data_IF_121651407776
#
_entry.id   IF_121651407776
#
_cell.length_a   1.000
_cell.length_b   1.000
_cell.length_c   1.000
_cell.angle_alpha   90.00
_cell.angle_beta   90.00
_cell.angle_gamma   90.00
#
_symmetry.space_group_name_H-M   'P 1'
#
loop_
_entity.id
_entity.type
_entity.pdbx_description
1 polymer ?
#
# COMPACT_ATOMS: atom_id res chain seq x y z
N UNK A 1 -3.80 -6.05 6.44
CA UNK A 1 -3.62 -4.75 6.83
C UNK A 1 -2.69 -4.78 8.40
N UNK A 2 -1.90 -4.53 8.70
CA UNK A 2 -1.58 -4.55 10.42
C UNK A 2 -0.75 -3.24 10.75
N UNK A 3 -0.62 -2.93 12.01
CA UNK A 3 -0.54 -1.93 12.28
C UNK A 3 1.20 -2.00 12.77
N UNK A 4 2.10 -1.29 12.44
CA UNK A 4 3.36 -0.57 13.23
C UNK A 4 4.10 0.30 13.79
N UNK A 5 4.81 0.34 14.73
CA UNK A 5 4.92 1.43 15.45
C UNK A 5 6.35 2.12 14.57
N UNK A 6 5.85 3.41 14.13
CA UNK A 6 6.66 4.31 13.34
C UNK A 6 7.62 5.44 14.22
N UNK A 7 8.79 5.12 14.23
CA UNK A 7 9.60 5.55 15.05
C UNK A 7 9.54 7.01 14.58
N UNK A 8 9.56 8.09 13.63
CA UNK A 8 9.73 8.67 13.08
C UNK A 8 8.09 9.97 13.40
N UNK A 9 7.12 9.30 14.14
CA UNK A 9 5.51 9.56 14.08
C UNK A 9 5.09 9.32 15.78
N UNK A 10 6.23 8.40 16.21
CA UNK A 10 5.71 8.29 17.67
C UNK A 10 4.51 7.30 18.05
N UNK A 11 4.03 6.48 17.23
CA UNK A 11 2.61 5.83 17.24
C UNK A 11 2.36 4.27 16.11
N UNK A 12 1.54 4.20 16.28
CA UNK A 12 1.33 2.48 15.48
C UNK A 12 0.51 3.23 14.11
N UNK A 13 1.01 2.80 12.96
CA UNK A 13 0.52 3.39 11.53
C UNK A 13 0.16 2.46 11.19
N UNK A 14 -0.74 2.12 10.33
CA UNK A 14 -1.63 1.00 9.30
C UNK A 14 -0.51 0.84 8.36
N UNK A 15 -0.11 -0.14 7.84
CA UNK A 15 0.60 -0.57 6.66
C UNK A 15 -0.26 -1.39 5.36
N UNK A 16 -0.05 -0.69 4.36
CA UNK A 16 -0.47 -1.90 3.12
C UNK A 16 0.74 -2.50 2.52
N UNK A 17 1.20 -3.54 2.36
CA UNK A 17 2.19 -4.34 1.27
C UNK A 17 1.68 -4.82 0.54
N UNK A 18 2.40 -4.82 -0.82
CA UNK A 18 2.27 -5.62 -1.83
C UNK A 18 3.13 -7.22 -1.94
N UNK A 19 2.07 -8.14 -1.72
CA UNK A 19 3.40 -9.24 -1.99
C UNK A 19 3.28 -9.62 -3.60
N UNK A 20 3.92 -10.68 -3.95
CA UNK A 20 3.91 -11.14 -5.09
C UNK A 20 3.73 -12.78 -4.96
N UNK A 21 2.99 -13.72 -6.16
CA UNK A 21 3.11 -14.74 -5.65
C UNK A 21 4.30 -14.85 -6.75
N UNK A 22 4.84 -16.16 -6.36
CA UNK A 22 6.03 -17.00 -6.67
C UNK A 22 5.27 -18.61 -7.32
N UNK A 23 6.23 -19.06 -7.43
CA UNK A 23 5.59 -20.87 -8.09
C UNK A 23 5.12 -21.65 -6.49
N UNK A 24 4.36 -22.36 -6.89
CA UNK A 24 3.53 -23.48 -5.90
C UNK A 24 2.98 -22.75 -4.71
N UNK A 25 2.67 -21.17 -5.10
CA UNK A 25 1.95 -20.76 -3.82
C UNK A 25 2.79 -20.00 -2.66
N UNK A 26 4.29 -20.11 -3.09
CA UNK A 26 5.18 -19.05 -2.14
C UNK A 26 4.70 -17.41 -2.71
N UNK A 27 4.70 -16.71 -1.38
CA UNK A 27 4.95 -15.09 -1.71
C UNK A 27 6.05 -15.08 -1.85
N UNK A 28 6.62 -13.92 -2.46
CA UNK A 28 7.85 -12.89 -2.11
C UNK A 28 7.41 -11.27 -2.50
N UNK A 29 8.07 -10.80 -1.56
CA UNK A 29 8.04 -9.24 -1.51
C UNK A 29 7.76 -8.68 -2.65
N UNK A 30 7.11 -7.87 -3.07
CA UNK A 30 6.87 -7.29 -4.02
C UNK A 30 7.62 -5.75 -4.64
N UNK A 31 7.86 -5.43 -5.72
CA UNK A 31 8.66 -4.49 -6.00
C UNK A 31 8.39 -3.07 -5.73
N UNK A 32 7.36 -3.37 -5.00
CA UNK A 32 6.62 -1.49 -4.85
C UNK A 32 6.36 -1.81 -2.87
N UNK A 33 7.20 -0.42 -2.88
CA UNK A 33 7.16 -0.27 -1.38
C UNK A 33 6.27 -0.25 -0.33
N UNK A 34 6.09 -0.45 0.80
CA UNK A 34 4.99 -0.45 1.53
C UNK A 34 4.43 1.20 1.76
N UNK A 35 2.55 1.29 1.26
CA UNK A 35 1.98 2.31 1.77
C UNK A 35 1.60 2.29 3.09
N UNK A 36 2.27 2.97 3.97
CA UNK A 36 1.79 3.73 5.12
C UNK A 36 0.64 4.71 5.39
N UNK A 37 0.04 4.33 6.20
CA UNK A 37 -1.24 5.19 6.58
C UNK A 37 -2.50 5.43 5.21
N UNK A 38 -2.77 4.22 5.07
CA UNK A 38 -3.48 3.78 3.27
C UNK A 38 -4.55 4.34 3.91
N UNK A 39 -5.60 5.09 2.94
CA UNK A 39 -7.06 5.62 2.69
C UNK A 39 -7.47 5.39 1.74
N UNK A 40 -8.52 4.66 1.81
CA UNK A 40 -9.49 4.78 0.45
C UNK A 40 -9.99 6.36 0.04
N UNK A 41 -9.73 6.35 -0.76
CA UNK A 41 -10.36 7.37 -1.56
C UNK A 41 -11.80 6.79 -2.29
N UNK A 42 -13.15 7.18 -2.10
CA UNK A 42 -13.74 6.61 -2.40
C UNK A 42 -14.43 7.37 -3.61
N UNK A 43 -13.96 6.95 -4.71
CA UNK A 43 -14.95 7.37 -6.19
C UNK A 43 -15.81 6.03 -6.44
N UNK A 44 -16.94 6.13 -6.62
CA UNK A 44 -18.32 5.37 -6.54
C UNK A 44 -17.55 5.04 -8.29
N UNK A 45 -16.95 3.89 -8.46
CA UNK A 45 -16.57 3.68 -9.74
C UNK A 45 -16.13 2.25 -10.01
N UNK A 46 -17.05 1.41 -10.73
CA UNK A 46 -17.03 -0.06 -11.50
C UNK A 46 -15.56 -0.42 -12.06
N UNK A 47 -14.74 0.74 -12.65
CA UNK A 47 -13.61 0.55 -13.41
C UNK A 47 -12.43 0.25 -12.26
N UNK A 48 -12.08 0.91 -11.30
CA UNK A 48 -11.41 0.58 -9.88
C UNK A 48 -11.53 1.48 -8.39
N UNK A 49 -10.41 1.53 -7.86
CA UNK A 49 -10.08 2.49 -7.00
C UNK A 49 -9.36 3.00 -6.56
N UNK A 50 -8.50 4.52 -6.16
CA UNK A 50 -7.47 5.25 -5.55
C UNK A 50 -7.54 4.56 -3.98
N UNK A 51 -6.35 4.41 -3.76
CA UNK A 51 -5.98 4.61 -2.37
C UNK A 51 -4.71 5.04 -2.02
N UNK A 52 -4.87 6.06 -1.03
CA UNK A 52 -3.51 6.79 -0.59
C UNK A 52 -2.77 6.57 0.78
N UNK A 53 -1.36 7.54 0.45
CA UNK A 53 -0.80 7.12 1.99
C UNK A 53 0.51 7.93 1.30
N UNK A 54 1.59 7.30 2.24
CA UNK A 54 2.92 7.83 1.91
C UNK A 54 3.94 6.45 2.04
N UNK A 55 5.13 6.62 1.21
CA UNK A 55 5.93 5.79 1.37
C UNK A 55 7.21 6.34 1.97
N UNK A 56 7.93 5.94 2.89
CA UNK A 56 9.27 6.22 3.30
C UNK A 56 10.35 5.72 2.10
N UNK A 57 11.14 6.75 1.71
CA UNK A 57 12.76 6.15 1.00
C UNK A 57 13.55 6.97 1.70
N UNK A 58 14.55 6.48 1.90
CA UNK A 58 15.79 6.81 2.43
C UNK A 58 15.15 8.13 3.89
N UNK A 59 14.49 7.55 4.58
CA UNK A 59 14.06 8.34 5.61
C UNK A 59 13.21 9.50 5.32
N UNK A 60 12.66 10.01 4.02
CA UNK A 60 12.10 10.67 3.36
C UNK A 60 10.68 10.56 3.21
N UNK A 61 9.60 11.18 3.57
CA UNK A 61 8.29 10.74 3.15
C UNK A 61 7.99 11.32 2.05
N UNK A 62 7.12 10.21 0.77
CA UNK A 62 6.83 10.90 0.04
C UNK A 62 5.22 10.43 -0.34
N UNK A 63 3.99 11.44 -0.35
CA UNK A 63 2.64 11.05 -0.58
C UNK A 63 2.68 10.76 -1.61
N UNK A 64 1.19 9.63 -1.81
CA UNK A 64 1.36 9.51 -3.46
C UNK A 64 -0.04 8.40 -3.13
N UNK A 65 -0.89 8.15 -4.34
CA UNK A 65 -1.87 7.69 -4.99
C UNK A 65 -1.41 6.40 -5.63
N UNK A 66 -2.37 5.51 -5.22
CA UNK A 66 -1.99 4.04 -6.05
C UNK A 66 -3.51 3.81 -6.96
N UNK A 67 -3.90 3.60 -8.11
CA UNK A 67 -4.72 3.46 -9.01
C UNK A 67 -4.94 1.89 -9.17
N UNK A 68 -5.80 1.40 -8.44
CA UNK A 68 -6.35 0.13 -8.51
C UNK A 68 -7.09 -0.46 -9.14
N UNK A 69 -6.84 -0.39 -10.66
CA UNK A 69 -7.70 -0.99 -11.41
C UNK A 69 -8.35 -2.60 -11.71
N UNK A 70 -9.56 -2.68 -11.65
CA UNK A 70 -10.20 -4.06 -11.78
C UNK A 70 -10.26 -3.99 -12.81
N UNK A 71 -9.39 -5.44 -13.01
CA UNK A 71 -9.18 -6.61 -14.37
C UNK A 71 -10.25 -7.31 -15.01
N UNK A 72 -11.18 -6.77 -15.62
CA UNK A 72 -12.08 -8.08 -16.25
C UNK A 72 -11.28 -9.60 -16.56
N UNK A 73 -12.05 -10.87 -16.31
CA UNK A 73 -11.22 -11.75 -16.72
C UNK A 73 -11.50 -12.26 -18.50
#
# INVERSE_FOLDING_TARGET
MYSMLHQGLNRHVPRMTMEAFAKFGATVPGAIPDLLEPQLLTFSSDRGMMVVGFEEIAGVRYYQGWWMQWIDE
#
